data_IF_265166144906
#
_entry.id   IF_265166144906
#
_cell.length_a   1.000
_cell.length_b   1.000
_cell.length_c   1.000
_cell.angle_alpha   90.00
_cell.angle_beta   90.00
_cell.angle_gamma   90.00
#
_symmetry.space_group_name_H-M   'P 1'
#
loop_
_entity.id
_entity.type
_entity.pdbx_description
1 polymer ?
#
# COMPACT_ATOMS: atom_id res chain seq x y z
N UNK A 1 -13.84 13.76 18.86
CA UNK A 1 -13.33 13.55 19.16
C UNK A 1 -12.35 13.22 18.45
N UNK A 2 -12.21 12.65 18.47
CA UNK A 2 -11.49 12.31 17.97
C UNK A 2 -10.70 12.29 17.59
N UNK A 3 -11.25 12.09 17.26
CA UNK A 3 -10.76 12.58 16.40
C UNK A 3 -9.82 12.15 15.77
N UNK A 4 -9.66 12.18 15.41
CA UNK A 4 -9.14 12.01 14.50
C UNK A 4 -8.26 11.33 14.64
N UNK A 5 -7.84 10.25 15.61
CA UNK A 5 -6.97 9.08 15.32
C UNK A 5 -7.74 7.98 14.86
N UNK A 6 -8.17 7.95 14.06
CA UNK A 6 -8.76 7.02 13.22
C UNK A 6 -8.14 6.87 12.45
N UNK A 7 -6.95 5.33 12.36
CA UNK A 7 -6.35 5.27 11.40
C UNK A 7 -7.03 4.28 10.69
N UNK A 8 -6.86 4.48 9.20
CA UNK A 8 -7.73 4.21 8.22
C UNK A 8 -6.62 3.03 7.42
N UNK A 9 -7.61 1.74 7.68
CA UNK A 9 -6.92 0.72 6.65
C UNK A 9 -7.27 0.53 5.49
N UNK A 10 -6.22 0.46 4.93
CA UNK A 10 -6.78 -0.19 3.29
C UNK A 10 -6.62 -1.83 2.94
N UNK A 11 -7.58 -1.94 2.43
CA UNK A 11 -7.55 -3.34 1.63
C UNK A 11 -6.68 -3.08 0.53
N UNK A 12 -5.94 -4.68 -0.15
CA UNK A 12 -5.37 -4.45 -1.44
C UNK A 12 -6.33 -3.37 -2.73
N UNK A 13 -7.43 -4.21 -2.85
CA UNK A 13 -8.33 -3.63 -3.64
C UNK A 13 -8.51 -2.21 -3.83
N UNK A 14 -8.73 -1.23 -2.38
CA UNK A 14 -8.37 -0.21 -1.86
C UNK A 14 -7.42 0.53 -2.28
N UNK A 15 -6.16 -0.40 -1.90
CA UNK A 15 -4.99 0.76 -2.50
C UNK A 15 -4.68 0.68 -3.35
N UNK A 16 -4.75 -0.25 -4.36
CA UNK A 16 -4.64 -0.59 -5.85
C UNK A 16 -5.39 0.83 -6.41
N UNK A 17 -6.73 0.97 -6.01
CA UNK A 17 -7.63 1.69 -7.04
C UNK A 17 -7.14 3.26 -6.46
N UNK A 18 -6.61 3.50 -5.02
CA UNK A 18 -6.06 4.39 -4.85
C UNK A 18 -4.73 5.22 -5.77
N UNK A 19 -4.03 4.30 -5.64
CA UNK A 19 -2.42 4.29 -6.33
C UNK A 19 -2.60 4.39 -7.93
N UNK A 20 -3.89 3.69 -8.35
CA UNK A 20 -4.16 3.28 -9.80
C UNK A 20 -2.92 2.17 -10.09
N UNK A 21 -2.46 1.52 -9.70
CA UNK A 21 -1.99 -0.07 -9.59
C UNK A 21 -2.80 -0.96 -10.04
N UNK A 22 -2.11 -1.82 -10.63
CA UNK A 22 -2.51 -3.37 -9.95
C UNK A 22 -2.66 -4.26 -8.63
N UNK A 23 -3.60 -4.68 -8.32
CA UNK A 23 -2.98 -5.62 -7.38
C UNK A 23 -1.78 -6.88 -7.43
N UNK A 24 -1.57 -7.09 -8.90
CA UNK A 24 -0.67 -7.87 -8.68
C UNK A 24 0.93 -7.06 -8.38
N UNK A 25 0.54 -5.91 -9.26
CA UNK A 25 2.00 -4.73 -8.55
C UNK A 25 2.06 -4.82 -7.62
N UNK A 26 1.43 -5.20 -6.33
CA UNK A 26 1.19 -4.52 -5.00
C UNK A 26 1.46 -6.15 -4.39
N UNK A 27 1.04 -6.93 -4.80
CA UNK A 27 1.76 -8.20 -4.45
C UNK A 27 3.26 -9.07 -4.87
N UNK A 28 3.59 -8.56 -5.89
CA UNK A 28 5.13 -8.31 -6.74
C UNK A 28 5.92 -7.53 -5.48
N UNK A 29 5.31 -5.95 -4.96
CA UNK A 29 6.18 -4.83 -3.98
C UNK A 29 6.18 -6.05 -2.24
N UNK A 30 5.21 -6.99 -2.18
CA UNK A 30 5.10 -7.46 -1.35
C UNK A 30 6.18 -8.81 -1.10
N UNK A 31 6.11 -8.85 -2.22
CA UNK A 31 7.46 -10.39 -2.68
C UNK A 31 8.55 -9.87 -2.64
N UNK A 32 8.84 -8.48 -2.92
CA UNK A 32 10.44 -8.12 -3.26
C UNK A 32 10.76 -7.71 -1.62
N UNK A 33 9.85 -7.09 -0.90
CA UNK A 33 9.73 -6.32 0.07
C UNK A 33 9.91 -4.78 0.27
N UNK A 34 9.49 -4.90 -1.03
CA UNK A 34 9.55 -2.97 -1.23
C UNK A 34 8.59 -2.36 0.24
N UNK A 35 7.22 -3.21 -0.37
CA UNK A 35 6.14 -2.99 0.55
C UNK A 35 5.38 -3.50 0.53
N UNK A 36 5.21 -3.91 1.79
CA UNK A 36 4.19 -5.33 2.83
C UNK A 36 3.74 -4.36 3.37
N UNK A 37 2.52 -5.64 3.45
CA UNK A 37 1.23 -4.75 4.21
C UNK A 37 1.75 -5.20 5.68
N UNK A 38 0.65 -4.26 5.70
CA UNK A 38 0.70 -4.11 8.08
C UNK A 38 0.20 -5.44 8.55
N UNK A 39 -0.80 -5.82 7.71
CA UNK A 39 -1.24 -7.38 8.28
C UNK A 39 -1.87 -7.99 7.70
N UNK A 40 -2.13 -9.38 7.84
CA UNK A 40 -3.13 -10.20 6.61
C UNK A 40 -4.67 -10.75 7.40
N UNK A 41 -4.87 -10.18 7.49
CA UNK A 41 -6.43 -10.65 7.76
C UNK A 41 -6.80 -12.30 7.26
N UNK A 42 -7.99 -13.01 8.53
CA UNK A 42 -8.54 -14.16 8.98
C UNK A 42 -8.23 -15.05 7.36
N UNK A 43 -8.42 -14.18 6.26
CA UNK A 43 -8.77 -14.60 4.84
C UNK A 43 -7.32 -15.17 3.93
N UNK A 44 -6.42 -14.21 4.80
CA UNK A 44 -4.55 -14.02 3.96
C UNK A 44 -5.14 -12.91 2.90
N UNK A 45 -5.76 -12.02 3.41
CA UNK A 45 -6.72 -10.82 2.53
C UNK A 45 -5.05 -9.83 3.35
N UNK A 46 -4.12 -8.92 2.22
CA UNK A 46 -3.56 -8.01 2.66
C UNK A 46 -4.33 -6.69 3.10
N UNK A 47 -3.72 -6.38 4.31
CA UNK A 47 -3.88 -4.80 4.72
C UNK A 47 -3.01 -3.75 4.78
N UNK A 48 -2.75 -2.70 4.60
CA UNK A 48 -1.95 -1.55 4.28
C UNK A 48 -2.31 -0.13 5.37
N UNK A 49 -1.52 -0.10 6.34
CA UNK A 49 -1.96 1.00 6.53
C UNK A 49 -1.62 2.01 6.25
N UNK A 50 -2.27 3.67 6.98
CA UNK A 50 -1.90 4.91 6.15
C UNK A 50 -0.10 5.03 6.25
N UNK A 51 0.18 4.38 6.84
CA UNK A 51 2.04 4.66 6.67
C UNK A 51 1.77 3.74 5.33
N UNK A 52 1.64 2.79 5.32
CA UNK A 52 2.35 2.19 4.51
C UNK A 52 1.18 2.81 2.85
N UNK A 53 0.72 3.71 2.85
CA UNK A 53 -0.33 4.09 1.67
C UNK A 53 0.71 5.41 1.18
N UNK A 54 1.17 6.04 2.40
CA UNK A 54 2.25 7.19 2.05
C UNK A 54 3.59 6.69 1.43
N UNK A 55 4.05 5.08 2.13
CA UNK A 55 5.39 4.68 1.87
C UNK A 55 5.18 4.23 0.37
N UNK A 56 3.68 3.83 -0.43
CA UNK A 56 3.89 3.76 -1.71
C UNK A 56 4.05 5.34 -2.76
N UNK A 57 3.35 5.88 -1.97
CA UNK A 57 2.97 7.40 -2.77
C UNK A 57 4.32 7.74 -2.70
N UNK A 58 4.98 7.63 -2.06
CA UNK A 58 6.52 7.75 -2.01
C UNK A 58 7.20 6.63 -3.49
N UNK A 59 7.17 5.90 -3.12
CA UNK A 59 7.45 4.58 -4.16
C UNK A 59 6.81 5.29 -5.90
N UNK A 60 5.90 5.76 -5.82
CA UNK A 60 5.32 6.10 -7.31
C UNK A 60 6.14 7.79 -7.30
N UNK A 61 6.16 8.27 -6.61
CA UNK A 61 6.91 9.61 -6.87
C UNK A 61 8.38 9.14 -7.47
N UNK A 62 8.91 8.37 -7.07
CA UNK A 62 10.32 7.99 -7.57
C UNK A 62 10.16 7.59 -8.91
N UNK A 63 9.31 6.71 -9.01
CA UNK A 63 8.98 5.79 -10.74
C UNK A 63 8.60 6.83 -11.19
N UNK A 64 7.95 7.91 -11.23
CA UNK A 64 7.39 9.22 -11.67
C UNK A 64 9.10 9.93 -12.34
N UNK A 65 10.00 9.95 -11.52
CA UNK A 65 10.91 10.92 -11.52
C UNK A 65 12.34 9.92 -12.46
N UNK A 66 11.50 8.76 -13.07
CA UNK A 66 12.58 7.87 -13.94
C UNK A 66 13.52 6.71 -12.69
N UNK A 67 13.28 6.99 -11.94
CA UNK A 67 14.04 5.81 -10.66
C UNK A 67 13.89 4.58 -11.37
N UNK A 68 14.44 3.24 -11.16
CA UNK A 68 13.72 2.27 -10.89
C UNK A 68 13.84 1.15 -10.18
N UNK A 69 13.23 -0.28 -9.95
CA UNK A 69 13.37 -0.55 -8.69
C UNK A 69 14.92 -1.50 -8.95
#
# INVERSE_FOLDING_TARGET
MDMGLVLKDYSVKQLSDLAKISIRTLHYYDEIGLLKPSYKGANNYRYYSETDALKLQQIMFFKEMGFRD
#
